data_IF_818598575877
#
_entry.id   IF_818598575877
#
_cell.length_a   1.000
_cell.length_b   1.000
_cell.length_c   1.000
_cell.angle_alpha   90.00
_cell.angle_beta   90.00
_cell.angle_gamma   90.00
#
_symmetry.space_group_name_H-M   'P 1'
#
loop_
_entity.id
_entity.type
_entity.pdbx_description
1 polymer ?
#
# COMPACT_ATOMS: atom_id res chain seq x y z
N UNK A 1 -24.82 -1.05 22.29
CA UNK A 1 -24.89 -2.84 21.95
C UNK A 1 -26.46 -3.52 21.94
N UNK A 2 -27.11 -3.27 20.99
CA UNK A 2 -28.41 -3.82 20.74
C UNK A 2 -29.09 -4.19 19.86
N UNK A 3 -27.74 -4.44 18.83
CA UNK A 3 -28.17 -5.20 17.78
C UNK A 3 -28.87 -6.55 17.66
N UNK A 4 -28.33 -7.61 18.68
CA UNK A 4 -28.49 -8.95 18.95
C UNK A 4 -29.90 -9.20 18.63
N UNK A 5 -30.77 -9.29 19.34
CA UNK A 5 -32.38 -9.21 19.34
C UNK A 5 -32.69 -9.25 18.23
N UNK A 6 -32.44 -8.11 17.54
CA UNK A 6 -33.11 -8.03 15.95
C UNK A 6 -32.45 -9.22 15.15
N UNK A 7 -31.37 -9.35 15.35
CA UNK A 7 -30.62 -10.86 14.32
C UNK A 7 -31.31 -12.16 14.68
N UNK A 8 -31.48 -12.26 15.68
CA UNK A 8 -32.13 -13.36 16.44
C UNK A 8 -33.49 -13.48 15.99
N UNK A 9 -34.05 -12.15 15.92
CA UNK A 9 -35.57 -12.23 15.39
C UNK A 9 -35.29 -12.74 13.67
N UNK A 10 -34.51 -12.29 13.11
CA UNK A 10 -34.54 -12.36 11.97
C UNK A 10 -34.43 -13.81 11.36
N UNK A 11 -33.22 -14.31 12.61
CA UNK A 11 -32.90 -15.69 12.07
C UNK A 11 -33.93 -16.98 12.55
N UNK A 12 -34.49 -16.13 13.58
CA UNK A 12 -35.63 -17.23 13.86
C UNK A 12 -36.81 -17.23 12.94
N UNK A 13 -37.03 -15.93 12.43
CA UNK A 13 -37.91 -15.77 10.84
C UNK A 13 -37.60 -16.57 9.51
N UNK A 14 -35.83 -16.64 9.21
CA UNK A 14 -35.24 -17.64 8.19
C UNK A 14 -35.77 -19.30 8.66
N UNK A 15 -35.43 -19.69 9.50
CA UNK A 15 -35.61 -20.90 10.24
C UNK A 15 -37.01 -21.44 9.70
N UNK A 16 -37.90 -20.64 10.59
CA UNK A 16 -39.53 -21.03 10.00
C UNK A 16 -40.19 -21.24 8.78
N UNK A 17 -39.63 -20.06 8.00
CA UNK A 17 -39.64 -19.78 6.20
C UNK A 17 -39.30 -21.41 6.09
N UNK A 18 -37.67 -21.47 6.03
CA UNK A 18 -37.10 -23.06 5.76
C UNK A 18 -38.45 -24.16 6.32
N UNK A 19 -38.88 -24.27 7.10
CA UNK A 19 -39.99 -25.34 7.35
C UNK A 19 -40.81 -24.89 7.11
N UNK A 20 -41.27 -23.99 6.68
CA UNK A 20 -42.56 -23.38 5.60
C UNK A 20 -42.33 -24.42 4.19
N UNK A 21 -41.20 -23.87 3.59
CA UNK A 21 -40.53 -24.36 2.37
C UNK A 21 -40.22 -26.28 1.99
N UNK A 22 -39.66 -26.60 3.02
CA UNK A 22 -39.73 -28.35 3.19
C UNK A 22 -41.40 -28.59 3.25
N UNK A 23 -41.93 -28.02 3.97
CA UNK A 23 -43.68 -28.51 3.62
C UNK A 23 -43.84 -28.50 2.42
N UNK A 24 -43.71 -27.57 1.62
CA UNK A 24 -44.51 -27.53 0.45
C UNK A 24 -43.71 -28.06 -0.28
N UNK A 25 -42.31 -29.07 -0.56
CA UNK A 25 -41.52 -29.49 -1.44
C UNK A 25 -41.99 -30.99 -0.88
N UNK A 26 -42.00 -31.25 0.49
CA UNK A 26 -42.50 -32.99 0.97
C UNK A 26 -44.11 -33.27 0.78
N UNK A 27 -44.82 -32.46 -0.22
CA UNK A 27 -46.09 -32.82 -0.11
C UNK A 27 -46.52 -33.80 -1.79
N UNK A 28 -46.51 -34.54 -2.04
CA UNK A 28 -46.44 -35.49 -3.19
C UNK A 28 -47.81 -35.10 -3.71
N UNK A 29 -48.93 -34.70 -2.87
CA UNK A 29 -50.53 -34.81 -3.53
C UNK A 29 -50.53 -33.21 -4.20
N UNK A 30 -49.61 -32.44 -4.35
CA UNK A 30 -50.01 -31.08 -4.94
C UNK A 30 -49.67 -31.29 -6.62
N UNK A 31 -48.79 -32.12 -7.10
CA UNK A 31 -48.79 -33.13 -8.19
C UNK A 31 -49.86 -33.91 -9.07
N UNK A 32 -50.42 -34.40 -8.01
CA UNK A 32 -51.69 -35.37 -8.75
C UNK A 32 -53.19 -34.83 -8.85
N UNK A 33 -53.48 -33.34 -8.57
CA UNK A 33 -54.62 -32.64 -8.77
C UNK A 33 -54.33 -31.42 -9.99
N UNK A 34 -53.38 -31.31 -10.69
CA UNK A 34 -53.64 -31.14 -11.67
C UNK A 34 -53.61 -31.52 -13.13
N UNK A 35 -53.91 -32.97 -13.26
CA UNK A 35 -54.42 -33.64 -13.89
C UNK A 35 -55.79 -34.42 -14.07
N UNK A 36 -56.93 -33.49 -13.91
CA UNK A 36 -58.19 -33.72 -14.24
C UNK A 36 -58.83 -32.60 -14.91
N UNK A 37 -58.65 -32.55 -16.45
CA UNK A 37 -59.60 -32.52 -17.38
C UNK A 37 -60.28 -33.80 -18.57
N UNK A 38 -61.01 -34.51 -17.70
CA UNK A 38 -61.91 -35.77 -18.24
C UNK A 38 -62.69 -34.69 -18.68
N UNK A 39 -62.98 -35.40 -20.27
CA UNK A 39 -64.20 -35.24 -21.60
C UNK A 39 -65.46 -35.21 -20.36
N UNK A 40 -65.60 -34.15 -20.72
CA UNK A 40 -67.57 -34.05 -20.13
C UNK A 40 -68.37 -33.95 -22.16
N UNK A 41 -68.00 -34.60 -22.75
CA UNK A 41 -69.58 -34.78 -24.05
C UNK A 41 -70.80 -34.77 -23.38
N UNK A 42 -71.34 -33.43 -23.25
CA UNK A 42 -72.92 -33.29 -23.41
C UNK A 42 -73.45 -33.84 -24.51
N UNK A 43 -73.73 -35.03 -25.00
CA UNK A 43 -74.40 -35.62 -26.11
C UNK A 43 -75.84 -34.44 -25.66
N UNK A 44 -76.50 -34.24 -26.80
CA UNK A 44 -77.79 -33.76 -26.68
C UNK A 44 -78.79 -34.29 -27.53
N UNK A 45 -79.06 -35.29 -27.66
CA UNK A 45 -80.41 -35.86 -28.61
C UNK A 45 -81.51 -35.54 -27.49
N UNK A 46 -82.44 -34.87 -28.94
CA UNK A 46 -83.80 -34.56 -28.38
C UNK A 46 -84.29 -34.33 -29.22
N UNK A 47 -85.75 -35.63 -28.94
CA UNK A 47 -86.47 -35.65 -30.60
C UNK A 47 -87.50 -34.84 -30.84
N UNK A 48 -87.99 -34.80 -31.70
CA UNK A 48 -89.20 -33.97 -32.54
C UNK A 48 -90.63 -34.60 -31.50
N UNK A 49 -91.70 -33.93 -31.78
CA UNK A 49 -92.94 -34.33 -32.29
C UNK A 49 -93.23 -33.49 -33.92
N UNK A 50 -93.96 -34.07 -34.26
CA UNK A 50 -95.04 -33.92 -35.43
C UNK A 50 -96.39 -33.62 -34.58
N UNK A 51 -97.23 -32.22 -34.62
CA UNK A 51 -98.18 -32.48 -35.04
C UNK A 51 -99.25 -31.18 -35.88
N UNK A 52 -99.48 -31.53 -36.95
CA UNK A 52 -100.62 -31.17 -37.86
C UNK A 52 -101.75 -30.09 -37.77
N UNK A 53 -102.73 -29.94 -38.87
CA UNK A 53 -102.91 -28.87 -39.42
C UNK A 53 -104.21 -28.12 -37.99
N UNK A 54 -104.78 -26.52 -38.33
CA UNK A 54 -105.36 -26.12 -37.51
C UNK A 54 -106.07 -25.11 -38.73
N UNK A 55 -107.01 -25.26 -39.48
CA UNK A 55 -107.88 -23.43 -40.55
C UNK A 55 -108.79 -22.91 -39.23
N UNK A 56 -108.73 -21.67 -39.29
CA UNK A 56 -109.87 -20.64 -38.82
C UNK A 56 -109.95 -19.13 -39.01
N UNK A 57 -110.53 -18.26 -39.81
CA UNK A 57 -110.35 -16.82 -39.13
C UNK A 57 -111.66 -16.73 -38.22
N UNK A 58 -111.98 -15.12 -38.21
CA UNK A 58 -111.45 -14.46 -37.41
C UNK A 58 -112.00 -14.08 -36.04
N UNK A 59 -112.26 -13.07 -35.22
CA UNK A 59 -112.71 -12.13 -34.26
C UNK A 59 -112.22 -11.08 -33.85
N UNK A 60 -112.62 -10.36 -33.71
CA UNK A 60 -113.10 -8.74 -32.71
C UNK A 60 -111.85 -7.90 -32.86
N UNK A 61 -112.61 -6.44 -33.37
CA UNK A 61 -111.53 -5.82 -33.21
C UNK A 61 -111.21 -4.68 -32.40
N UNK A 62 -111.52 -4.80 -31.16
CA UNK A 62 -111.05 -4.27 -29.89
C UNK A 62 -109.86 -4.96 -29.24
N UNK A 63 -109.64 -6.29 -29.06
CA UNK A 63 -108.13 -6.92 -28.58
C UNK A 63 -107.26 -6.81 -29.37
N UNK A 64 -107.59 -6.23 -30.62
CA UNK A 64 -106.36 -5.80 -31.60
C UNK A 64 -105.08 -4.60 -30.92
N UNK A 65 -105.90 -3.77 -29.82
CA UNK A 65 -105.46 -2.16 -29.51
C UNK A 65 -104.70 -2.74 -28.43
N UNK A 66 -105.11 -3.55 -27.35
CA UNK A 66 -104.88 -4.02 -25.84
C UNK A 66 -104.15 -4.92 -26.09
N UNK A 67 -103.73 -6.02 -27.23
CA UNK A 67 -102.71 -6.44 -27.38
C UNK A 67 -101.30 -6.46 -28.04
N UNK A 68 -101.71 -5.08 -28.30
CA UNK A 68 -100.69 -4.21 -29.72
C UNK A 68 -99.83 -3.34 -28.04
N UNK A 69 -101.17 -2.76 -27.28
CA UNK A 69 -100.25 -2.60 -25.92
C UNK A 69 -99.65 -3.09 -24.92
N UNK A 70 -99.93 -4.40 -24.82
CA UNK A 70 -99.59 -5.00 -24.02
C UNK A 70 -98.27 -6.14 -24.84
N UNK A 71 -98.32 -5.96 -26.18
CA UNK A 71 -96.86 -6.40 -27.11
C UNK A 71 -95.88 -5.07 -26.79
N UNK A 72 -96.58 -4.09 -26.73
CA UNK A 72 -95.52 -2.59 -26.85
C UNK A 72 -94.92 -3.04 -25.13
N UNK A 73 -95.41 -3.12 -23.80
CA UNK A 73 -95.35 -3.50 -22.54
C UNK A 73 -94.09 -4.15 -22.71
N UNK A 74 -94.37 -5.46 -23.15
CA UNK A 74 -93.26 -6.89 -23.13
C UNK A 74 -92.22 -6.17 -23.68
N UNK A 75 -92.36 -5.44 -24.90
CA UNK A 75 -91.07 -5.00 -26.09
C UNK A 75 -90.18 -4.55 -25.47
N UNK A 76 -90.62 -3.12 -24.20
CA UNK A 76 -90.11 -2.27 -23.82
C UNK A 76 -89.36 -3.10 -22.24
N UNK A 77 -89.98 -4.06 -21.79
CA UNK A 77 -89.89 -4.75 -20.78
C UNK A 77 -88.33 -5.80 -21.14
N UNK A 78 -88.42 -6.26 -22.46
CA UNK A 78 -87.31 -6.82 -23.15
C UNK A 78 -86.26 -6.41 -23.47
N UNK A 79 -86.75 -5.10 -24.09
CA UNK A 79 -85.31 -4.18 -24.01
C UNK A 79 -84.51 -3.42 -22.88
N UNK A 80 -85.45 -3.19 -21.60
CA UNK A 80 -84.53 -3.41 -20.56
C UNK A 80 -83.71 -4.11 -19.73
N UNK A 81 -84.41 -5.49 -20.17
CA UNK A 81 -83.89 -6.93 -19.85
C UNK A 81 -82.52 -6.80 -21.21
N UNK A 82 -82.62 -6.24 -22.15
CA UNK A 82 -81.60 -6.42 -23.19
C UNK A 82 -80.27 -5.65 -22.70
N UNK A 83 -80.79 -4.28 -22.46
CA UNK A 83 -79.84 -2.90 -21.63
C UNK A 83 -78.79 -3.78 -20.52
N UNK A 84 -79.62 -4.19 -19.59
CA UNK A 84 -79.12 -4.64 -18.55
C UNK A 84 -78.14 -5.84 -19.07
N UNK A 85 -78.45 -6.73 -19.40
CA UNK A 85 -77.30 -7.71 -19.94
C UNK A 85 -76.10 -7.44 -20.95
N UNK A 86 -76.49 -6.23 -21.55
CA UNK A 86 -75.09 -5.64 -21.88
C UNK A 86 -74.44 -5.27 -21.19
N UNK A 87 -74.87 -4.46 -20.44
CA UNK A 87 -74.24 -3.48 -19.24
C UNK A 87 -73.58 -4.67 -18.49
N UNK A 88 -73.53 -5.39 -18.18
CA UNK A 88 -73.54 -6.24 -17.68
C UNK A 88 -72.08 -7.25 -17.75
N UNK A 89 -72.30 -7.37 -19.59
CA UNK A 89 -71.75 -7.97 -20.24
C UNK A 89 -70.12 -7.22 -20.40
N UNK A 90 -70.57 -5.76 -20.44
CA UNK A 90 -69.22 -4.78 -20.51
C UNK A 90 -68.52 -4.79 -19.60
N UNK A 91 -68.92 -4.92 -18.51
CA UNK A 91 -68.11 -5.06 -16.95
C UNK A 91 -67.64 -6.54 -17.01
N UNK A 92 -68.08 -7.57 -17.31
CA UNK A 92 -67.54 -8.30 -17.05
C UNK A 92 -66.13 -9.27 -18.10
N UNK A 93 -65.99 -8.07 -19.42
CA UNK A 93 -65.45 -7.95 -20.31
C UNK A 93 -64.27 -7.05 -20.23
N UNK A 94 -64.68 -5.97 -18.93
CA UNK A 94 -63.31 -5.06 -18.49
C UNK A 94 -62.88 -6.09 -17.11
N UNK A 95 -63.65 -6.53 -16.25
CA UNK A 95 -62.76 -7.66 -14.98
C UNK A 95 -61.77 -8.74 -16.13
N UNK A 96 -62.44 -9.06 -17.15
CA UNK A 96 -61.61 -10.37 -17.68
C UNK A 96 -60.28 -9.52 -18.46
N UNK A 97 -60.55 -8.67 -18.84
CA UNK A 97 -59.23 -7.84 -19.20
C UNK A 97 -58.65 -7.41 -17.79
N UNK A 98 -59.23 -6.94 -17.14
CA UNK A 98 -58.20 -6.41 -15.84
C UNK A 98 -57.28 -7.73 -15.27
N UNK A 99 -57.78 -8.85 -15.44
CA UNK A 99 -57.62 -10.28 -14.95
C UNK A 99 -56.30 -10.41 -16.19
N UNK A 100 -56.89 -10.10 -17.20
CA UNK A 100 -55.59 -10.74 -17.87
C UNK A 100 -53.92 -9.53 -17.99
N UNK A 101 -54.48 -8.20 -17.85
CA UNK A 101 -53.07 -7.54 -17.30
C UNK A 101 -52.64 -7.74 -16.13
N UNK A 102 -53.48 -8.31 -14.96
CA UNK A 102 -52.63 -8.70 -13.75
C UNK A 102 -51.91 -10.31 -13.45
N UNK A 103 -52.61 -10.97 -14.67
CA UNK A 103 -51.88 -11.99 -15.06
C UNK A 103 -50.17 -11.86 -15.62
N UNK A 104 -50.46 -10.89 -16.96
CA UNK A 104 -49.35 -10.81 -17.62
C UNK A 104 -48.56 -9.84 -16.54
N UNK A 105 -48.95 -9.31 -15.61
CA UNK A 105 -47.70 -8.51 -14.94
C UNK A 105 -47.26 -9.83 -14.21
N UNK A 106 -47.98 -10.27 -13.64
CA UNK A 106 -47.69 -11.61 -12.33
C UNK A 106 -46.59 -12.35 -13.14
N UNK A 107 -46.74 -13.06 -14.72
CA UNK A 107 -45.62 -13.55 -15.63
C UNK A 107 -44.38 -12.84 -15.72
N UNK A 108 -44.37 -11.23 -15.82
CA UNK A 108 -43.22 -10.73 -16.13
C UNK A 108 -42.65 -10.68 -15.08
N UNK A 109 -43.06 -10.21 -13.61
CA UNK A 109 -42.28 -10.13 -12.18
C UNK A 109 -41.52 -11.83 -12.10
N UNK A 110 -42.49 -13.14 -12.78
CA UNK A 110 -42.00 -14.25 -12.13
C UNK A 110 -40.70 -14.26 -12.78
N UNK A 111 -40.78 -14.15 -14.37
CA UNK A 111 -39.60 -14.24 -15.27
C UNK A 111 -38.50 -13.34 -14.68
N UNK A 112 -38.72 -11.95 -14.44
CA UNK A 112 -37.64 -11.64 -13.87
C UNK A 112 -37.02 -12.16 -12.88
N UNK A 113 -37.45 -12.16 -11.65
CA UNK A 113 -37.38 -12.90 -10.45
C UNK A 113 -36.74 -14.36 -10.62
N UNK A 114 -37.30 -14.95 -11.33
CA UNK A 114 -36.46 -16.25 -12.30
C UNK A 114 -34.72 -15.98 -12.64
N UNK A 115 -34.89 -14.96 -13.91
CA UNK A 115 -33.47 -14.37 -13.80
C UNK A 115 -32.69 -13.73 -12.93
N UNK A 116 -33.22 -13.39 -11.83
CA UNK A 116 -32.25 -12.65 -10.77
C UNK A 116 -31.65 -13.46 -9.92
N UNK A 117 -32.66 -14.65 -9.82
CA UNK A 117 -32.20 -15.97 -8.99
C UNK A 117 -30.79 -16.77 -9.85
N UNK A 118 -31.37 -17.05 -11.14
CA UNK A 118 -30.31 -17.78 -11.72
C UNK A 118 -28.90 -16.82 -11.95
N UNK A 119 -29.08 -15.54 -11.97
CA UNK A 119 -27.58 -14.42 -11.78
C UNK A 119 -26.94 -14.56 -10.40
N UNK A 120 -27.86 -14.87 -9.93
CA UNK A 120 -27.30 -15.25 -8.10
C UNK A 120 -26.67 -16.10 -8.04
N UNK A 121 -27.51 -17.16 -8.01
CA UNK A 121 -26.80 -18.43 -8.08
C UNK A 121 -25.69 -18.78 -8.59
N UNK A 122 -25.23 -18.07 -10.36
CA UNK A 122 -24.13 -17.86 -10.94
C UNK A 122 -23.09 -16.89 -9.73
N UNK A 123 -23.13 -16.46 -9.53
CA UNK A 123 -22.33 -15.50 -8.44
C UNK A 123 -21.83 -16.04 -7.45
N UNK A 124 -22.94 -17.04 -6.76
CA UNK A 124 -22.87 -17.84 -5.27
C UNK A 124 -21.53 -18.93 -5.86
N UNK A 125 -21.82 -19.94 -6.68
CA UNK A 125 -21.03 -20.89 -7.95
C UNK A 125 -19.84 -20.05 -7.94
N UNK A 126 -19.32 -19.22 -8.36
CA UNK A 126 -18.18 -18.39 -8.63
C UNK A 126 -17.62 -17.83 -7.49
N UNK A 127 -17.66 -17.65 -6.73
CA UNK A 127 -17.31 -16.92 -5.33
C UNK A 127 -16.86 -18.33 -4.25
N UNK A 128 -18.00 -19.46 -4.75
CA UNK A 128 -17.44 -21.07 -3.73
C UNK A 128 -16.10 -21.14 -4.41
N UNK A 129 -16.19 -21.68 -5.79
CA UNK A 129 -14.56 -21.58 -6.82
C UNK A 129 -13.34 -20.82 -6.19
N UNK A 130 -13.82 -19.22 -6.49
CA UNK A 130 -12.63 -18.67 -5.56
C UNK A 130 -12.15 -18.50 -4.34
N UNK A 131 -13.27 -18.74 -3.30
CA UNK A 131 -13.05 -19.09 -2.30
C UNK A 131 -12.00 -20.58 -1.92
N UNK A 132 -12.65 -21.46 -3.26
CA UNK A 132 -12.01 -23.03 -3.26
C UNK A 132 -9.99 -22.95 -3.31
N UNK A 133 -10.16 -22.13 -4.30
CA UNK A 133 -8.69 -21.90 -4.33
C UNK A 133 -8.02 -21.10 -3.66
N UNK A 134 -8.47 -19.98 -3.26
CA UNK A 134 -7.91 -19.23 -2.30
C UNK A 134 -7.53 -20.24 -0.93
N UNK A 135 -8.23 -20.89 -0.83
CA UNK A 135 -8.24 -22.10 0.60
C UNK A 135 -7.00 -23.57 -0.09
N UNK A 136 -7.22 -23.60 -1.22
CA UNK A 136 -5.92 -24.46 -1.74
C UNK A 136 -4.65 -23.91 -2.02
N UNK A 137 -5.01 -22.35 -2.08
CA UNK A 137 -3.46 -21.87 -2.05
C UNK A 137 -2.85 -21.63 -0.12
N UNK A 138 -4.14 -21.49 0.01
CA UNK A 138 -3.35 -21.32 1.69
C UNK A 138 -3.28 -22.52 2.24
N UNK A 139 -3.70 -23.38 1.87
CA UNK A 139 -3.50 -25.21 2.33
C UNK A 139 -2.07 -25.51 1.90
N UNK A 140 -1.62 -25.41 0.44
CA UNK A 140 -0.33 -25.39 -0.17
C UNK A 140 0.91 -24.37 0.88
N UNK A 141 0.74 -23.48 0.94
CA UNK A 141 1.20 -22.40 1.77
C UNK A 141 1.20 -23.22 3.31
N UNK A 142 2.27 -24.55 3.36
CA UNK A 142 2.50 -25.17 5.06
C UNK A 142 3.00 -24.46 5.94
N UNK A 143 2.48 -22.91 5.85
CA UNK A 143 2.37 -22.28 7.50
C UNK A 143 0.98 -22.05 8.22
N UNK A 144 1.57 -23.05 9.43
CA UNK A 144 0.38 -22.90 10.91
C UNK A 144 0.47 -21.56 11.00
N UNK A 145 -0.97 -21.44 11.46
CA UNK A 145 -1.11 -20.18 12.35
C UNK A 145 -0.36 -20.04 13.87
N UNK A 146 0.63 -20.81 14.40
CA UNK A 146 1.60 -20.78 15.06
C UNK A 146 3.11 -20.33 14.44
N UNK A 147 3.11 -20.31 13.23
CA UNK A 147 4.27 -19.45 12.43
C UNK A 147 3.90 -18.52 12.19
N UNK A 148 2.55 -18.03 11.92
CA UNK A 148 2.44 -16.52 11.49
C UNK A 148 2.66 -15.70 13.40
N UNK A 149 2.02 -16.52 14.03
CA UNK A 149 2.01 -15.96 15.70
C UNK A 149 4.00 -15.42 15.93
N UNK A 150 4.69 -17.06 15.27
CA UNK A 150 6.06 -16.80 15.54
C UNK A 150 6.69 -15.71 14.92
N UNK A 151 6.69 -15.73 13.03
CA UNK A 151 6.82 -14.81 12.41
C UNK A 151 5.94 -13.03 12.71
N UNK A 152 5.23 -13.27 13.59
CA UNK A 152 4.87 -11.58 14.23
C UNK A 152 5.55 -11.17 15.45
N UNK A 153 6.16 -12.34 16.53
CA UNK A 153 6.87 -12.06 17.76
C UNK A 153 8.14 -11.57 17.35
N UNK A 154 8.52 -12.29 16.28
CA UNK A 154 9.77 -11.96 15.67
C UNK A 154 10.10 -10.69 15.17
N UNK A 155 9.07 -10.53 14.03
CA UNK A 155 8.83 -9.21 13.42
C UNK A 155 9.08 -7.63 14.58
N UNK A 156 8.17 -8.06 15.46
CA UNK A 156 8.11 -7.38 16.68
C UNK A 156 9.58 -6.94 17.61
N UNK A 157 10.07 -8.10 17.71
CA UNK A 157 11.65 -8.11 18.28
C UNK A 157 12.76 -7.79 17.43
N UNK A 158 12.49 -7.70 16.43
CA UNK A 158 13.20 -6.71 15.14
C UNK A 158 13.29 -5.54 15.03
N UNK A 159 11.72 -4.83 15.64
CA UNK A 159 11.51 -3.71 15.26
C UNK A 159 12.16 -3.58 16.73
N UNK A 160 11.89 -3.53 17.84
CA UNK A 160 12.45 -3.54 19.46
C UNK A 160 14.24 -3.27 19.03
N UNK A 161 15.16 -3.85 18.58
CA UNK A 161 16.16 -4.16 17.89
C UNK A 161 16.60 -2.89 17.46
N UNK A 162 15.95 -2.81 16.44
CA UNK A 162 16.04 -1.32 15.55
C UNK A 162 16.01 -0.32 16.11
N UNK A 163 14.53 -0.03 17.17
CA UNK A 163 14.39 0.96 17.73
C UNK A 163 15.74 1.60 19.22
N UNK A 164 16.13 0.29 19.17
CA UNK A 164 16.79 0.22 20.80
C UNK A 164 18.73 0.35 19.71
N UNK A 165 19.16 0.25 18.41
CA UNK A 165 19.84 0.25 17.79
C UNK A 165 19.96 2.07 17.48
N UNK A 166 19.10 1.98 17.02
CA UNK A 166 18.21 4.03 16.52
C UNK A 166 18.86 4.69 18.04
N UNK A 167 18.23 4.68 18.99
CA UNK A 167 18.60 5.16 19.79
C UNK A 167 19.94 4.88 20.32
N UNK A 168 20.64 3.98 20.69
CA UNK A 168 22.62 4.29 21.19
C UNK A 168 23.07 4.88 19.96
N UNK A 169 22.41 4.92 18.76
CA UNK A 169 23.60 5.45 17.23
C UNK A 169 23.27 7.17 17.69
N UNK A 170 21.93 7.73 17.98
CA UNK A 170 21.45 9.11 18.69
C UNK A 170 22.55 9.30 19.79
N UNK A 171 22.65 8.37 21.00
CA UNK A 171 23.39 8.83 21.90
C UNK A 171 24.17 8.61 21.86
N UNK A 172 25.18 7.76 20.87
CA UNK A 172 26.66 7.85 20.44
C UNK A 172 27.10 9.12 19.86
N UNK A 173 26.38 9.45 18.55
CA UNK A 173 26.19 10.62 18.06
C UNK A 173 26.54 12.33 18.86
N UNK A 174 25.84 12.26 20.13
CA UNK A 174 25.39 13.26 20.84
C UNK A 174 27.05 12.97 21.72
N UNK A 175 27.53 11.75 22.18
CA UNK A 175 28.18 11.92 22.85
C UNK A 175 29.40 12.52 21.96
N UNK A 176 29.83 12.01 20.89
CA UNK A 176 30.52 12.43 19.42
C UNK A 176 30.94 13.75 19.46
N UNK A 177 30.09 14.46 19.76
CA UNK A 177 29.81 15.75 19.29
C UNK A 177 30.20 16.67 20.79
N UNK A 178 29.93 16.22 21.64
CA UNK A 178 30.58 16.27 23.18
C UNK A 178 32.04 16.47 23.53
N UNK A 179 32.75 15.22 22.74
CA UNK A 179 33.84 15.24 22.70
C UNK A 179 34.76 15.79 21.53
N UNK A 180 34.02 16.18 20.44
CA UNK A 180 34.67 17.24 19.63
C UNK A 180 34.42 18.97 19.79
N UNK A 181 33.70 19.23 20.33
CA UNK A 181 33.61 20.50 21.43
C UNK A 181 34.76 20.12 22.36
N UNK A 182 34.91 19.49 22.87
CA UNK A 182 35.85 19.10 24.03
C UNK A 182 37.40 19.37 23.60
N UNK A 183 37.52 18.53 22.60
CA UNK A 183 38.78 18.96 21.69
C UNK A 183 38.90 20.60 20.75
N UNK A 184 37.93 21.05 20.35
CA UNK A 184 38.41 22.13 19.86
C UNK A 184 38.54 23.01 21.04
N UNK A 185 37.93 23.42 22.44
CA UNK A 185 38.55 23.83 23.26
C UNK A 185 39.48 23.65 23.72
N UNK A 186 40.04 22.51 23.90
CA UNK A 186 41.63 22.31 24.50
C UNK A 186 42.20 22.99 23.01
N UNK A 187 41.63 22.71 21.99
CA UNK A 187 42.71 23.73 20.90
C UNK A 187 42.90 24.61 21.06
N UNK A 188 41.96 26.01 21.53
CA UNK A 188 41.86 27.35 21.14
C UNK A 188 42.80 27.45 22.35
N UNK A 189 42.87 26.88 23.56
CA UNK A 189 43.39 26.96 24.87
C UNK A 189 45.11 26.67 24.07
N UNK A 190 45.39 25.85 23.43
CA UNK A 190 46.96 25.55 23.00
C UNK A 190 47.16 26.87 22.24
N UNK A 191 46.28 27.13 21.27
CA UNK A 191 46.20 28.54 20.45
C UNK A 191 46.83 30.22 21.33
N UNK A 192 46.11 30.10 22.13
CA UNK A 192 46.39 31.21 23.36
C UNK A 192 47.66 31.16 23.74
N UNK A 193 48.15 30.11 24.17
CA UNK A 193 49.41 29.61 24.56
C UNK A 193 50.68 30.17 23.49
N UNK A 194 50.55 29.25 22.49
CA UNK A 194 51.23 29.66 21.21
C UNK A 194 51.58 31.23 21.12
N UNK A 195 50.18 32.34 20.94
CA UNK A 195 50.38 33.49 20.62
C UNK A 195 50.93 33.88 21.69
N UNK A 196 50.79 33.60 23.45
CA UNK A 196 51.39 34.40 24.46
C UNK A 196 53.22 34.46 24.22
N UNK A 197 53.55 32.34 23.75
CA UNK A 197 54.72 32.49 23.83
C UNK A 197 55.43 33.25 22.59
N UNK A 198 54.79 33.80 21.84
CA UNK A 198 55.03 34.12 20.62
C UNK A 198 55.52 35.56 21.16
N UNK A 199 54.52 36.10 21.48
CA UNK A 199 54.43 37.96 22.36
C UNK A 199 55.99 37.38 23.12
N UNK A 200 55.94 37.02 24.26
CA UNK A 200 56.86 36.80 25.17
C UNK A 200 58.50 36.69 23.84
N UNK A 201 58.43 35.92 23.14
CA UNK A 201 59.51 35.72 22.10
C UNK A 201 60.01 37.40 21.63
N UNK A 202 58.67 37.63 21.42
CA UNK A 202 59.12 39.23 20.81
C UNK A 202 59.51 40.36 21.11
N UNK A 203 59.30 40.32 22.48
CA UNK A 203 59.44 41.46 23.64
C UNK A 203 60.82 40.70 24.15
N UNK A 204 61.28 39.32 24.01
CA UNK A 204 62.75 39.34 24.53
C UNK A 204 63.74 39.67 23.42
N UNK A 205 63.21 39.49 22.42
CA UNK A 205 63.64 39.95 20.77
C UNK A 205 63.75 41.20 20.95
N UNK A 206 63.15 41.75 21.32
CA UNK A 206 63.44 43.47 21.13
C UNK A 206 64.68 44.10 22.41
N UNK A 207 63.98 43.26 23.26
CA UNK A 207 65.40 43.74 24.41
C UNK A 207 66.65 43.24 24.12
N UNK A 208 67.14 42.34 23.56
CA UNK A 208 68.22 42.01 22.78
C UNK A 208 68.60 42.47 21.64
N UNK A 209 67.92 43.53 21.05
CA UNK A 209 68.19 44.40 20.29
C UNK A 209 68.53 46.08 20.55
N UNK A 210 67.66 46.06 21.45
CA UNK A 210 68.29 47.68 22.15
C UNK A 210 70.00 48.09 22.91
N UNK A 211 70.51 46.86 23.22
CA UNK A 211 72.17 46.72 23.47
C UNK A 211 72.85 47.09 22.62
N UNK A 212 73.32 47.19 21.14
CA UNK A 212 73.64 47.37 19.77
C UNK A 212 73.30 47.24 18.68
N UNK A 213 73.04 48.75 18.29
CA UNK A 213 73.34 49.59 16.69
C UNK A 213 73.67 51.14 16.90
N UNK A 214 74.92 50.69 16.78
CA UNK A 214 75.70 51.98 16.10
C UNK A 214 77.05 51.53 15.29
N UNK A 215 76.35 50.99 14.22
CA UNK A 215 77.98 50.87 13.49
C UNK A 215 77.62 50.73 12.02
N UNK A 216 77.10 51.92 10.77
CA UNK A 216 77.64 51.92 9.87
C UNK A 216 77.38 50.76 8.61
N UNK A 217 76.20 50.96 8.06
CA UNK A 217 75.61 50.78 6.88
C UNK A 217 76.74 51.27 5.91
N UNK A 218 76.98 50.04 4.61
CA UNK A 218 77.62 50.81 3.04
C UNK A 218 76.69 50.53 2.56
N UNK A 219 76.71 50.95 1.48
CA UNK A 219 75.76 50.99 0.28
C UNK A 219 76.41 50.34 -1.07
N UNK A 220 75.00 49.87 -1.97
CA UNK A 220 74.70 49.50 -3.19
C UNK A 220 75.96 48.51 -3.58
N UNK A 221 75.45 47.97 -4.98
CA UNK A 221 74.12 48.57 -5.83
C UNK A 221 73.28 46.95 -6.08
N UNK A 222 71.93 47.29 -7.17
CA UNK A 222 71.56 46.32 -7.38
C UNK A 222 71.42 45.71 -8.68
N UNK A 223 71.04 44.36 -8.49
CA UNK A 223 70.89 43.97 -9.94
C UNK A 223 69.17 43.18 -10.16
N UNK A 224 68.45 43.72 -10.90
CA UNK A 224 66.84 43.45 -11.48
C UNK A 224 67.28 42.31 -11.64
N UNK A 225 66.59 40.83 -11.84
CA UNK A 225 66.24 40.12 -12.62
C UNK A 225 64.89 39.34 -12.53
N UNK A 226 64.25 39.14 -13.20
CA UNK A 226 62.73 39.39 -13.42
C UNK A 226 62.37 37.70 -13.65
N UNK A 227 60.90 38.19 -12.62
CA UNK A 227 59.77 36.34 -13.05
C UNK A 227 60.36 35.41 -13.22
N UNK A 228 59.51 34.57 -11.95
CA UNK A 228 58.03 34.15 -12.19
C UNK A 228 57.64 33.25 -10.84
N UNK A 229 56.19 33.24 -10.63
CA UNK A 229 55.65 32.25 -10.03
C UNK A 229 55.19 32.28 -8.39
N UNK A 230 54.81 32.82 -7.54
CA UNK A 230 53.71 32.53 -7.05
C UNK A 230 54.06 32.01 -5.73
N UNK A 231 53.96 32.73 -4.71
CA UNK A 231 53.97 32.24 -3.51
C UNK A 231 54.46 33.12 -1.87
N UNK A 232 53.33 34.02 -1.35
CA UNK A 232 53.77 35.17 -0.52
C UNK A 232 54.59 34.19 1.05
N UNK A 233 56.38 33.56 0.79
CA UNK A 233 56.71 33.66 1.69
C UNK A 233 57.65 34.59 2.19
N UNK A 234 56.97 35.31 3.47
CA UNK A 234 57.93 36.30 4.18
C UNK A 234 57.85 36.02 4.90
N UNK A 235 58.21 34.99 5.23
CA UNK A 235 58.80 34.56 6.94
C UNK A 235 59.71 33.52 6.88
N UNK A 236 61.19 34.01 6.61
CA UNK A 236 62.87 34.00 6.69
C UNK A 236 62.72 33.98 8.62
N UNK A 237 61.82 33.88 9.08
CA UNK A 237 62.11 33.09 11.07
C UNK A 237 62.65 31.99 10.91
N UNK A 238 63.66 32.07 11.42
CA UNK A 238 64.27 30.84 12.27
C UNK A 238 63.84 29.76 12.20
N UNK A 239 63.47 28.41 11.69
CA UNK A 239 63.55 27.81 11.79
C UNK A 239 64.74 26.62 12.58
N UNK A 240 64.65 27.10 13.74
CA UNK A 240 65.80 25.99 14.47
C UNK A 240 65.04 24.79 15.53
N UNK A 241 63.46 24.47 14.87
CA UNK A 241 62.36 23.76 15.13
C UNK A 241 62.11 22.82 14.44
N UNK A 242 62.78 21.40 13.62
CA UNK A 242 61.97 20.88 12.56
C UNK A 242 61.05 19.88 13.27
N UNK A 243 59.72 19.80 13.10
CA UNK A 243 58.91 18.74 13.72
C UNK A 243 58.48 17.96 12.89
N UNK A 244 58.82 16.84 13.05
CA UNK A 244 57.83 15.50 12.22
C UNK A 244 56.90 14.89 12.39
N UNK A 245 55.63 15.04 11.86
CA UNK A 245 54.61 14.46 12.12
C UNK A 245 53.93 12.69 12.17
N UNK A 246 54.82 12.64 11.40
CA UNK A 246 54.85 11.20 11.07
C UNK A 246 56.27 10.15 11.66
N UNK A 247 57.27 10.40 12.38
CA UNK A 247 57.80 10.04 13.05
C UNK A 247 57.24 9.04 14.11
N UNK A 248 57.67 7.56 14.57
CA UNK A 248 56.98 6.77 14.91
C UNK A 248 57.95 6.46 16.41
N UNK A 249 59.06 7.31 16.44
CA UNK A 249 59.71 7.17 17.71
C UNK A 249 59.85 8.89 18.00
N UNK A 250 59.97 9.05 19.38
CA UNK A 250 59.76 10.09 19.95
C UNK A 250 61.25 11.43 19.89
N UNK A 251 62.43 10.58 19.42
CA UNK A 251 63.77 11.16 19.69
C UNK A 251 63.64 11.57 18.37
N UNK A 252 62.79 11.26 17.11
CA UNK A 252 62.53 11.52 15.81
C UNK A 252 61.56 12.84 15.76
N UNK A 253 60.61 12.74 16.54
CA UNK A 253 59.43 14.01 16.38
C UNK A 253 60.35 15.24 16.30
N UNK A 254 61.08 15.89 17.01
CA UNK A 254 61.81 16.99 17.31
C UNK A 254 63.24 16.73 17.11
N UNK A 255 63.83 17.74 16.08
CA UNK A 255 65.33 18.05 16.10
C UNK A 255 65.37 19.39 15.75
N UNK A 256 66.40 19.85 16.97
CA UNK A 256 67.05 20.88 17.64
C UNK A 256 68.63 21.33 16.79
N UNK A 257 68.84 21.56 15.49
CA UNK A 257 70.14 21.53 15.27
C UNK A 257 70.91 23.16 15.93
N UNK A 258 71.34 22.77 16.71
CA UNK A 258 71.92 24.00 17.80
C UNK A 258 73.80 23.83 17.25
N UNK A 259 74.09 23.55 16.51
CA UNK A 259 75.85 23.42 15.48
C UNK A 259 75.76 24.86 14.97
N UNK A 260 75.43 25.33 14.53
CA UNK A 260 75.57 26.49 13.72
C UNK A 260 75.21 27.45 14.66
N UNK A 261 75.10 27.84 16.10
CA UNK A 261 75.88 28.91 16.98
C UNK A 261 76.56 28.70 17.72
N UNK A 262 77.14 27.53 18.00
CA UNK A 262 78.26 27.10 18.36
C UNK A 262 79.57 27.64 17.72
N UNK A 263 79.51 27.24 16.82
CA UNK A 263 80.92 27.58 15.99
C UNK A 263 81.41 29.19 15.93
N UNK A 264 80.82 29.81 16.30
CA UNK A 264 81.09 31.60 16.39
C UNK A 264 81.54 31.95 18.05
N UNK A 265 81.22 31.05 18.83
CA UNK A 265 81.81 31.43 19.87
C UNK A 265 83.36 30.29 20.62
N UNK A 266 83.77 29.89 19.83
CA UNK A 266 85.50 29.15 20.15
C UNK A 266 86.26 30.01 20.36
N UNK A 267 86.61 31.14 19.73
CA UNK A 267 87.43 32.10 20.25
C UNK A 267 86.85 32.99 21.39
N UNK A 268 86.00 32.93 21.97
CA UNK A 268 85.74 33.75 23.11
C UNK A 268 86.11 32.73 24.37
N UNK A 269 86.39 31.32 24.44
CA UNK A 269 86.17 30.39 25.58
C UNK A 269 87.60 30.47 25.99
N UNK A 270 88.77 30.71 25.17
CA UNK A 270 90.13 30.60 25.39
C UNK A 270 90.22 31.78 26.65
N UNK A 271 89.55 33.03 26.60
CA UNK A 271 89.66 33.98 27.11
C UNK A 271 88.99 34.07 28.97
N UNK A 272 87.75 33.16 28.96
CA UNK A 272 87.51 33.21 30.22
C UNK A 272 87.61 32.23 31.12
N UNK A 273 88.67 30.86 30.71
CA UNK A 273 89.33 30.06 31.54
C UNK A 273 90.05 30.78 32.63
N UNK A 274 90.88 31.75 32.77
CA UNK A 274 91.49 32.30 33.59
C UNK A 274 91.06 32.54 34.61
N UNK A 275 90.18 33.15 34.60
CA UNK A 275 88.96 34.20 35.53
C UNK A 275 87.96 32.96 36.47
N UNK A 276 87.75 31.78 35.96
CA UNK A 276 86.63 31.12 36.80
C UNK A 276 86.89 30.21 37.64
N UNK A 277 87.84 30.72 39.12
CA UNK A 277 88.01 29.84 40.13
C UNK A 277 86.68 30.58 41.16
N UNK A 278 85.67 30.29 40.68
CA UNK A 278 84.32 30.33 41.71
C UNK A 278 82.76 30.76 40.97
N UNK A 279 81.70 30.42 41.21
CA UNK A 279 81.64 29.32 42.02
C UNK A 279 80.88 27.93 41.83
N UNK A 280 81.14 26.72 41.76
CA UNK A 280 81.02 24.93 41.50
C UNK A 280 80.04 25.15 42.35
N UNK A 281 79.14 25.72 43.28
CA UNK A 281 78.40 25.37 44.14
C UNK A 281 76.73 25.62 43.30
N UNK A 282 77.10 26.37 42.22
CA UNK A 282 75.49 26.41 41.89
C UNK A 282 75.02 25.23 41.06
N UNK A 283 76.27 24.74 40.02
CA UNK A 283 76.15 23.40 39.41
C UNK A 283 75.69 22.14 40.29
N UNK A 284 75.39 21.86 41.66
CA UNK A 284 75.71 21.06 42.42
C UNK A 284 73.85 21.00 42.94
N UNK A 285 73.71 22.07 43.43
CA UNK A 285 72.02 22.11 43.07
C UNK A 285 71.09 22.11 42.38
N UNK A 286 71.37 22.89 41.20
CA UNK A 286 70.36 22.58 39.74
C UNK A 286 70.42 21.24 38.72
N UNK A 287 71.76 20.35 39.21
CA UNK A 287 71.90 19.07 38.57
C UNK A 287 70.22 18.51 39.45
N UNK A 288 70.39 18.08 40.31
CA UNK A 288 69.61 17.69 40.80
C UNK A 288 67.90 17.84 40.50
N UNK A 289 67.88 18.87 40.64
CA UNK A 289 66.75 19.16 39.78
C UNK A 289 66.26 19.57 38.84
N UNK A 290 67.31 19.29 37.95
CA UNK A 290 66.70 18.74 36.08
C UNK A 290 66.65 17.62 35.93
N UNK A 291 67.38 16.83 37.08
CA UNK A 291 67.09 14.97 36.90
C UNK A 291 66.24 15.00 37.50
N UNK A 292 65.40 15.03 38.48
CA UNK A 292 64.20 15.23 38.61
C UNK A 292 63.39 15.40 37.74
N UNK A 293 63.16 16.79 37.21
CA UNK A 293 62.47 17.51 35.77
C UNK A 293 62.57 16.42 34.68
N UNK A 294 63.81 15.84 34.55
CA UNK A 294 64.14 14.81 33.36
C UNK A 294 62.93 13.57 33.21
N UNK A 295 63.24 12.85 35.31
CA UNK A 295 62.24 12.08 35.40
C UNK A 295 60.67 11.76 35.45
N UNK A 296 60.60 13.21 36.13
CA UNK A 296 58.94 13.64 35.97
C UNK A 296 58.49 13.50 34.05
N UNK A 297 59.29 14.28 33.46
CA UNK A 297 59.29 14.32 31.50
C UNK A 297 58.90 12.96 31.39
N UNK A 298 60.00 12.10 31.73
CA UNK A 298 59.81 10.97 31.05
C UNK A 298 58.76 9.78 31.80
N UNK A 299 58.59 10.08 32.76
CA UNK A 299 57.47 9.26 33.15
C UNK A 299 56.12 9.78 32.90
N UNK A 300 55.64 11.41 32.52
CA UNK A 300 54.80 11.64 32.01
C UNK A 300 54.81 11.24 30.32
N UNK A 301 55.76 11.05 29.79
CA UNK A 301 55.63 10.96 28.15
C UNK A 301 55.57 9.40 28.35
N UNK A 302 55.73 8.35 28.92
CA UNK A 302 55.33 6.99 29.17
C UNK A 302 53.57 7.02 29.28
N UNK A 303 53.32 7.95 30.36
CA UNK A 303 51.87 7.63 30.67
C UNK A 303 50.97 8.14 29.25
N UNK A 304 51.55 9.30 28.77
CA UNK A 304 50.80 10.07 27.77
C UNK A 304 50.63 8.56 26.31
N UNK A 305 52.35 8.41 25.92
CA UNK A 305 52.71 7.11 24.94
C UNK A 305 51.34 5.91 25.29
N UNK A 306 51.18 5.42 26.98
CA UNK A 306 50.61 4.25 27.32
C UNK A 306 48.89 4.91 26.89
N UNK A 307 48.56 5.80 26.92
CA UNK A 307 47.31 6.07 26.55
C UNK A 307 46.61 6.41 25.10
N UNK A 308 48.55 6.96 24.28
CA UNK A 308 48.15 7.03 22.75
C UNK A 308 47.79 5.29 22.30
N UNK A 309 48.59 3.90 22.82
CA UNK A 309 48.25 3.04 22.40
C UNK A 309 47.07 2.41 22.78
N UNK A 310 46.72 3.28 24.38
CA UNK A 310 45.19 2.28 24.01
C UNK A 310 43.92 2.91 23.42
N UNK A 311 44.14 4.10 22.90
CA UNK A 311 43.20 4.65 22.21
C UNK A 311 43.56 3.98 20.60
N UNK A 312 44.63 4.02 20.76
CA UNK A 312 44.95 3.40 19.27
C UNK A 312 44.51 1.91 18.83
N UNK A 313 44.65 0.90 20.25
CA UNK A 313 43.90 -0.49 19.91
C UNK A 313 42.01 -0.13 20.04
N UNK A 314 41.82 0.96 20.45
CA UNK A 314 40.30 0.98 20.79
C UNK A 314 39.94 1.42 19.33
N UNK A 315 40.61 2.01 18.51
CA UNK A 315 40.41 2.79 17.13
C UNK A 315 40.30 1.63 16.09
N UNK A 316 41.49 0.36 16.15
CA UNK A 316 41.58 -0.53 15.69
C UNK A 316 40.23 -1.45 16.11
N UNK A 317 39.75 -1.69 17.26
CA UNK A 317 39.04 -2.50 17.43
C UNK A 317 37.26 -2.48 17.04
N UNK A 318 37.17 -0.93 17.08
CA UNK A 318 35.98 -0.23 16.41
C UNK A 318 35.80 -0.10 14.83
N UNK A 319 37.11 -0.33 14.24
CA UNK A 319 37.31 -0.15 12.65
C UNK A 319 36.74 -1.49 12.47
N UNK A 320 37.27 -2.56 13.00
CA UNK A 320 37.02 -4.22 13.12
C UNK A 320 35.24 -4.19 13.09
N UNK A 321 35.02 -3.46 14.32
CA UNK A 321 33.12 -3.62 14.54
C UNK A 321 32.12 -2.80 12.94
N UNK A 322 33.07 -1.63 12.52
CA UNK A 322 32.86 -0.82 11.41
C UNK A 322 32.53 -1.56 9.88
N UNK A 323 33.77 -2.59 9.96
CA UNK A 323 33.76 -3.43 8.60
C UNK A 323 32.99 -4.61 8.69
N UNK A 324 32.54 -5.06 10.06
CA UNK A 324 31.57 -6.39 10.65
C UNK A 324 30.32 -5.59 9.85
N UNK A 325 29.87 -4.66 10.98
CA UNK A 325 28.76 -4.28 10.18
C UNK A 325 28.80 -3.99 9.21
N UNK A 326 29.51 -3.26 8.08
CA UNK A 326 29.28 -2.56 6.80
C UNK A 326 28.97 -4.00 6.02
N UNK A 327 29.81 -5.71 6.54
CA UNK A 327 29.47 -6.94 5.40
C UNK A 327 27.88 -7.17 5.80
N UNK A 328 27.86 -6.98 7.32
CA UNK A 328 26.01 -7.47 7.58
C UNK A 328 25.17 -6.42 6.59
N UNK A 329 25.36 -4.95 6.67
CA UNK A 329 24.38 -4.16 5.45
C UNK A 329 24.47 -4.64 4.22
N UNK A 330 25.82 -4.90 4.10
CA UNK A 330 25.88 -5.59 2.33
C UNK A 330 24.96 -6.62 2.30
N UNK A 331 24.84 -7.66 3.02
CA UNK A 331 24.26 -8.87 3.03
C UNK A 331 22.89 -8.45 2.84
N UNK A 332 22.40 -7.63 3.85
CA UNK A 332 21.07 -7.05 4.17
C UNK A 332 20.16 -6.39 2.65
N UNK A 333 21.53 -5.94 2.04
CA UNK A 333 21.15 -4.94 1.05
C UNK A 333 20.97 -6.13 -0.44
N UNK A 334 21.69 -6.96 -0.55
CA UNK A 334 21.67 -8.03 -1.46
C UNK A 334 20.49 -8.51 -1.13
N UNK A 335 19.56 -9.20 0.20
CA UNK A 335 18.81 -9.83 0.52
C UNK A 335 17.10 -8.78 -0.09
N UNK A 336 17.33 -7.94 0.31
CA UNK A 336 16.41 -6.76 0.07
C UNK A 336 16.42 -6.33 -1.48
N UNK A 337 17.22 -6.36 -2.19
CA UNK A 337 17.17 -6.32 -3.58
C UNK A 337 17.09 -7.63 -4.64
N UNK A 338 17.02 -9.27 -4.15
CA UNK A 338 16.26 -10.18 -4.52
C UNK A 338 15.17 -10.32 -3.93
N UNK A 339 14.47 -9.82 -2.70
CA UNK A 339 12.94 -9.71 -2.39
C UNK A 339 12.41 -8.59 -3.35
N UNK A 340 13.00 -7.43 -3.53
CA UNK A 340 12.61 -6.58 -4.22
C UNK A 340 12.15 -7.33 -5.98
N UNK A 341 13.47 -8.26 -6.73
CA UNK A 341 12.90 -8.48 -7.88
C UNK A 341 12.20 -9.42 -8.04
N UNK A 342 11.44 -10.45 -6.78
CA UNK A 342 10.67 -11.22 -6.82
C UNK A 342 9.25 -10.72 -6.31
N UNK A 343 9.48 -9.82 -6.35
CA UNK A 343 8.12 -9.15 -5.52
C UNK A 343 8.17 -8.34 -7.18
N UNK A 344 8.69 -7.80 -7.79
CA UNK A 344 8.62 -7.25 -9.16
C UNK A 344 7.89 -8.15 -10.24
N UNK A 345 8.08 -9.72 -10.22
CA UNK A 345 7.90 -11.12 -10.74
C UNK A 345 6.38 -11.25 -10.44
N UNK A 346 6.41 -11.32 -8.85
CA UNK A 346 4.95 -11.57 -8.87
C UNK A 346 4.00 -10.60 -9.30
N UNK A 347 4.21 -9.30 -9.09
CA UNK A 347 3.27 -7.95 -9.41
C UNK A 347 3.66 -8.64 -10.97
N UNK A 348 4.32 -8.52 -11.96
CA UNK A 348 4.23 -8.92 -13.24
C UNK A 348 3.29 -10.51 -13.35
N UNK A 349 3.43 -11.39 -13.01
CA UNK A 349 2.49 -12.70 -13.14
C UNK A 349 1.12 -11.99 -12.48
N UNK A 350 0.81 -11.64 -11.41
CA UNK A 350 -0.60 -10.89 -11.15
C UNK A 350 -1.02 -10.53 -12.00
N UNK A 351 -0.10 -9.23 -12.97
CA UNK A 351 -0.90 -8.68 -13.83
C UNK A 351 -0.96 -9.24 -15.20
N UNK A 352 -0.42 -10.56 -15.91
CA UNK A 352 -0.81 -10.82 -16.68
C UNK A 352 -2.03 -11.96 -16.60
N UNK A 353 -2.09 -12.44 -15.11
CA UNK A 353 -3.34 -13.51 -15.05
C UNK A 353 -4.35 -12.44 -14.93
N UNK A 354 -4.51 -11.16 -14.02
CA UNK A 354 -5.82 -10.47 -14.62
C UNK A 354 -6.03 -9.90 -15.75
N UNK A 355 -5.15 -9.88 -17.07
CA UNK A 355 -5.26 -9.46 -18.15
C UNK A 355 -5.84 -11.02 -18.93
N UNK A 356 -5.36 -12.10 -18.60
CA UNK A 356 -6.22 -13.25 -19.05
C UNK A 356 -7.23 -13.42 -18.70
N UNK A 357 -7.61 -13.51 -16.96
CA UNK A 357 -9.35 -13.26 -16.78
C UNK A 357 -9.97 -12.08 -17.39
N UNK A 358 -9.36 -11.05 -17.42
CA UNK A 358 -10.16 -9.98 -18.44
C UNK A 358 -10.39 -10.75 -19.72
N UNK A 359 -9.77 -10.97 -20.21
CA UNK A 359 -10.04 -11.71 -21.55
C UNK A 359 -11.12 -12.38 -21.73
N UNK A 360 -11.23 -13.63 -20.77
CA UNK A 360 -11.92 -14.66 -21.41
C UNK A 360 -13.21 -14.15 -20.39
N UNK A 361 -13.36 -13.17 -19.62
CA UNK A 361 -14.70 -12.34 -19.32
C UNK A 361 -15.31 -11.77 -20.28
N UNK A 362 -14.54 -11.22 -21.12
CA UNK A 362 -15.01 -10.25 -22.74
C UNK A 362 -15.37 -11.65 -23.69
N UNK A 363 -14.62 -12.38 -24.04
CA UNK A 363 -14.95 -13.81 -24.45
C UNK A 363 -16.37 -14.09 -23.83
N UNK A 364 -16.97 -14.70 -22.94
CA UNK A 364 -17.76 -14.68 -22.15
C UNK A 364 -19.04 -13.72 -22.63
N UNK A 365 -18.56 -11.90 -21.89
CA UNK A 365 -20.02 -11.57 -22.51
C UNK A 365 -20.47 -11.03 -23.95
N UNK A 366 -19.06 -12.01 -24.93
CA UNK A 366 -19.54 -11.51 -26.12
C UNK A 366 -20.32 -13.10 -26.66
N UNK A 367 -20.30 -14.04 -26.12
CA UNK A 367 -20.83 -15.42 -26.26
C UNK A 367 -22.23 -14.68 -25.68
N UNK A 368 -22.71 -14.24 -24.27
CA UNK A 368 -23.76 -13.67 -24.03
C UNK A 368 -24.41 -12.96 -24.48
N UNK A 369 -24.12 -11.89 -25.39
CA UNK A 369 -24.26 -11.32 -26.59
C UNK A 369 -24.66 -12.09 -27.93
N UNK A 370 -24.13 -12.75 -28.38
CA UNK A 370 -24.73 -13.77 -29.13
C UNK A 370 -25.90 -14.18 -28.86
N UNK A 371 -25.64 -15.15 -27.75
CA UNK A 371 -26.60 -15.61 -27.31
C UNK A 371 -28.16 -14.85 -27.04
N UNK A 372 -28.01 -13.74 -26.41
CA UNK A 372 -29.12 -13.00 -26.42
C UNK A 372 -29.86 -12.62 -27.91
N UNK A 373 -28.80 -12.05 -28.66
CA UNK A 373 -29.32 -11.72 -30.06
C UNK A 373 -30.08 -13.34 -30.94
N UNK A 374 -29.57 -14.49 -30.67
CA UNK A 374 -30.27 -15.17 -31.62
C UNK A 374 -31.41 -15.51 -30.55
N UNK A 375 -31.23 -15.68 -28.99
CA UNK A 375 -32.65 -15.68 -28.64
C UNK A 375 -33.70 -14.54 -28.80
N UNK A 376 -33.25 -13.83 -28.82
CA UNK A 376 -34.20 -12.57 -29.36
C UNK A 376 -34.71 -12.98 -31.28
N UNK A 377 -33.88 -13.37 -31.96
CA UNK A 377 -34.35 -13.58 -33.28
C UNK A 377 -35.17 -14.94 -33.09
N UNK A 378 -34.87 -16.00 -32.92
CA UNK A 378 -36.08 -17.24 -32.34
C UNK A 378 -37.00 -16.87 -31.91
N UNK A 379 -37.49 -15.68 -31.12
CA UNK A 379 -38.82 -15.75 -30.20
C UNK A 379 -39.64 -14.60 -31.50
N UNK A 380 -38.80 -14.02 -32.23
CA UNK A 380 -39.28 -12.93 -33.47
C UNK A 380 -39.73 -13.63 -34.45
N UNK A 381 -39.10 -14.94 -34.76
CA UNK A 381 -39.46 -15.91 -35.51
C UNK A 381 -40.43 -17.07 -35.12
N UNK A 382 -40.67 -17.45 -34.42
CA UNK A 382 -41.71 -17.67 -33.57
C UNK A 382 -43.43 -17.10 -33.29
N UNK A 383 -42.96 -15.67 -33.20
CA UNK A 383 -43.68 -14.54 -33.08
C UNK A 383 -44.60 -14.66 -34.80
N UNK A 384 -43.92 -14.44 -35.85
CA UNK A 384 -44.12 -14.29 -36.81
C UNK A 384 -44.70 -15.70 -37.58
N UNK A 385 -44.61 -16.87 -36.96
CA UNK A 385 -45.24 -18.38 -37.68
C UNK A 385 -46.38 -18.16 -36.99
N UNK A 386 -46.61 -18.05 -35.57
CA UNK A 386 -47.93 -17.66 -34.77
C UNK A 386 -48.88 -16.53 -35.64
N UNK A 387 -47.90 -15.82 -35.56
CA UNK A 387 -48.95 -14.63 -36.76
C UNK A 387 -49.56 -15.23 -38.36
N UNK A 388 -48.93 -16.09 -38.81
CA UNK A 388 -48.92 -16.91 -39.69
C UNK A 388 -50.00 -17.73 -40.21
N UNK A 389 -50.29 -18.70 -38.64
CA UNK A 389 -50.68 -19.55 -38.84
C UNK A 389 -52.16 -19.10 -38.69
N UNK A 390 -52.70 -17.90 -37.50
CA UNK A 390 -53.45 -17.08 -37.60
C UNK A 390 -54.31 -16.12 -38.90
N UNK A 391 -52.99 -15.57 -39.49
CA UNK A 391 -53.59 -15.46 -40.55
C UNK A 391 -54.38 -16.51 -41.94
N UNK A 392 -53.53 -17.98 -42.00
CA UNK A 392 -54.18 -19.09 -42.42
C UNK A 392 -55.52 -19.66 -41.48
N UNK A 393 -55.98 -19.67 -40.33
CA UNK A 393 -56.80 -19.98 -39.94
C UNK A 393 -58.18 -18.93 -40.35
N UNK A 394 -57.42 -18.05 -40.09
CA UNK A 394 -58.38 -16.51 -40.76
C UNK A 394 -58.57 -16.75 -41.59
N UNK A 395 -58.14 -17.06 -42.88
CA UNK A 395 -58.38 -17.56 -44.46
C UNK A 395 -59.44 -18.56 -44.83
N UNK A 396 -59.07 -19.83 -43.87
CA UNK A 396 -59.83 -21.00 -43.94
C UNK A 396 -61.43 -21.04 -43.52
N UNK A 397 -61.47 -19.98 -42.30
CA UNK A 397 -62.77 -19.92 -41.58
C UNK A 397 -63.68 -19.04 -42.56
N UNK A 398 -62.83 -18.19 -43.54
CA UNK A 398 -63.23 -16.87 -44.52
C UNK A 398 -63.56 -18.12 -46.05
N UNK A 399 -63.21 -19.15 -46.11
CA UNK A 399 -63.70 -19.88 -46.65
C UNK A 399 -64.60 -20.88 -46.58
N UNK A 400 -65.52 -21.42 -44.98
CA UNK A 400 -66.14 -22.28 -45.08
C UNK A 400 -67.29 -21.59 -45.93
N UNK A 401 -68.28 -22.27 -46.58
CA UNK A 401 -69.48 -22.19 -46.78
C UNK A 401 -70.66 -21.28 -45.88
N UNK A 402 -70.97 -20.45 -46.10
CA UNK A 402 -72.09 -19.48 -45.02
C UNK A 402 -73.32 -20.52 -45.13
N UNK A 403 -73.46 -21.15 -44.12
CA UNK A 403 -74.74 -21.64 -43.94
C UNK A 403 -75.88 -21.00 -43.70
#
# INVERSE_FOLDING_TARGET
MHSWPTLLAMLGWLVELNLCLERIYDDPEAEASAGFSQEFGVNCDGQAPKSTAGERLPQSRHDSRDRAIAEGERASKSADISDGRERDHKKFKEYIHHLENRMAKLKEQNSRTKQELSSTASQIAQLRAEKAQVQAVVDAQELSPADVDRMTAEREELRNQIAAVSAHQVQASQAAWEKEIAVQRRLDAVDRLVAAYNRLMSTLRLECNEEFVTVSRPSGPAVVGDEDDGGMDTSRRLRVLKVNVHATRADAMVSLDLRNKIKRSRGHIILLKSAANGPRRLATYKKPALQVLREKMATLAHSSQNEVISHREDLERLNDQIADKKDELASLQQRLDQAGISCTEQKKACTQIAAASNAQMKSMEDKLSVMKREGFGDLITAKQRKQNMTMECVRDFRRLPAR
#
